data_IF_732336631859
#
_entry.id   IF_732336631859
#
_cell.length_a   1.000
_cell.length_b   1.000
_cell.length_c   1.000
_cell.angle_alpha   90.00
_cell.angle_beta   90.00
_cell.angle_gamma   90.00
#
_symmetry.space_group_name_H-M   'P 1'
#
loop_
_entity.id
_entity.type
_entity.pdbx_description
1 polymer ?
#
# COMPACT_ATOMS: atom_id res chain seq x y z
N UNK A 1 3.90 10.58 4.67
CA UNK A 1 3.46 9.19 3.83
C UNK A 1 2.49 8.99 3.60
N UNK A 2 1.95 8.76 2.31
CA UNK A 2 0.48 8.19 2.19
C UNK A 2 -0.39 7.16 1.76
N UNK A 3 -1.17 6.13 2.51
CA UNK A 3 -1.16 5.25 2.02
C UNK A 3 -3.38 5.21 1.27
N UNK A 4 -3.41 4.76 0.17
CA UNK A 4 -5.01 4.08 -0.08
C UNK A 4 -5.20 2.65 -0.06
N UNK A 5 -6.19 2.49 0.52
CA UNK A 5 -6.15 1.39 1.60
C UNK A 5 -7.41 0.77 1.40
N UNK A 6 -7.93 0.04 0.94
CA UNK A 6 -9.20 -0.97 0.08
C UNK A 6 -9.10 -2.46 0.47
N UNK A 7 -10.47 -2.34 1.25
CA UNK A 7 -10.93 -3.92 1.65
C UNK A 7 -10.99 -4.63 0.16
N UNK A 8 -10.31 -5.63 -0.01
CA UNK A 8 -10.90 -6.49 -1.21
C UNK A 8 -10.98 -8.04 -1.20
N UNK A 9 -11.53 -8.31 -2.10
CA UNK A 9 -11.81 -9.75 -2.14
C UNK A 9 -10.77 -10.47 -3.43
N UNK A 10 -9.59 -10.60 -2.57
CA UNK A 10 -8.44 -10.93 -3.86
C UNK A 10 -7.87 -9.66 -4.89
N UNK A 11 -6.44 -9.72 -4.98
CA UNK A 11 -5.81 -8.78 -5.58
C UNK A 11 -4.35 -9.52 -5.91
N UNK A 12 -4.08 -8.44 -7.23
CA UNK A 12 -2.26 -9.02 -7.93
C UNK A 12 -1.69 -7.94 -8.32
N UNK A 13 -0.75 -8.27 -8.76
CA UNK A 13 -0.02 -7.30 -9.62
C UNK A 13 0.85 -8.28 -10.81
N UNK A 14 0.92 -7.69 -11.36
CA UNK A 14 1.55 -8.64 -12.80
C UNK A 14 1.90 -7.45 -13.61
N UNK A 15 3.79 -7.65 -13.74
CA UNK A 15 5.07 -6.62 -14.30
C UNK A 15 5.07 -7.86 -15.53
N UNK A 16 5.20 -7.16 -16.70
CA UNK A 16 5.69 -7.89 -17.80
C UNK A 16 5.17 -9.22 -18.25
N UNK A 17 3.68 -9.76 -18.31
CA UNK A 17 2.66 -10.57 -18.14
C UNK A 17 3.02 -11.80 -17.28
N UNK A 18 3.93 -11.48 -16.00
CA UNK A 18 3.97 -12.18 -14.81
C UNK A 18 3.46 -11.45 -13.46
N UNK A 19 2.93 -12.91 -12.66
CA UNK A 19 2.34 -12.18 -11.44
C UNK A 19 3.58 -12.17 -10.56
N UNK A 20 3.83 -10.96 -10.08
CA UNK A 20 4.89 -11.14 -8.86
C UNK A 20 4.54 -10.83 -7.33
N UNK A 21 3.08 -10.81 -7.11
CA UNK A 21 2.09 -10.31 -5.84
C UNK A 21 0.96 -10.68 -6.28
N UNK A 22 0.20 -11.85 -4.94
CA UNK A 22 -1.15 -11.67 -5.07
C UNK A 22 -1.66 -12.24 -3.80
N UNK A 23 -2.70 -12.07 -3.12
CA UNK A 23 -3.30 -12.71 -2.24
C UNK A 23 -4.35 -12.72 -2.95
N UNK A 24 -4.90 -13.84 -2.04
CA UNK A 24 -6.75 -14.40 -2.71
C UNK A 24 -7.38 -14.47 -1.22
N UNK A 25 -8.92 -14.32 -1.37
CA UNK A 25 -10.06 -14.24 -0.01
C UNK A 25 -10.08 -12.99 0.43
N UNK A 26 -10.29 -12.44 1.81
CA UNK A 26 -10.75 -11.17 2.24
C UNK A 26 -9.17 -10.53 2.74
N UNK A 27 -8.98 -9.55 2.53
CA UNK A 27 -7.80 -8.82 2.94
C UNK A 27 -7.43 -7.44 2.62
N UNK A 28 -6.05 -6.57 2.66
CA UNK A 28 -6.49 -4.99 1.81
C UNK A 28 -5.13 -5.18 1.00
N UNK A 29 -5.52 -4.53 -0.12
CA UNK A 29 -4.58 -3.95 -0.98
C UNK A 29 -4.47 -2.03 -0.63
N UNK A 30 -2.99 -2.12 -0.60
CA UNK A 30 -3.00 -0.91 0.09
C UNK A 30 -1.75 -0.19 -0.81
N UNK A 31 -1.55 0.90 -1.82
CA UNK A 31 -0.95 1.63 -2.18
C UNK A 31 -0.11 3.05 -1.40
N UNK A 32 1.16 2.80 -1.61
CA UNK A 32 1.77 3.76 -0.24
C UNK A 32 2.77 4.58 -1.26
N UNK A 33 2.54 5.73 -0.89
CA UNK A 33 3.13 7.09 -1.08
C UNK A 33 4.12 7.23 -0.57
N UNK A 34 5.53 8.22 -0.32
CA UNK A 34 6.91 8.24 -0.18
C UNK A 34 6.72 9.60 -0.28
N UNK A 35 7.17 10.90 0.48
CA UNK A 35 7.51 12.18 0.19
C UNK A 35 8.95 12.29 1.12
N UNK A 36 9.45 13.64 0.60
CA UNK A 36 10.56 13.61 0.62
C UNK A 36 11.26 13.67 2.43
N UNK A 37 10.28 14.02 3.33
CA UNK A 37 10.30 13.83 4.56
C UNK A 37 9.73 13.12 5.44
N UNK A 38 9.73 11.94 4.88
CA UNK A 38 9.15 10.57 5.38
C UNK A 38 10.33 9.31 6.23
N UNK A 39 10.54 9.12 7.25
CA UNK A 39 11.28 8.68 8.11
C UNK A 39 10.69 7.32 8.18
N UNK A 40 12.06 6.16 8.98
CA UNK A 40 11.37 5.03 9.09
C UNK A 40 10.63 4.88 10.14
N UNK A 41 10.48 5.85 11.17
CA UNK A 41 9.59 5.56 12.06
C UNK A 41 8.17 5.84 11.54
N UNK A 42 8.00 6.56 10.79
CA UNK A 42 6.50 6.72 9.80
C UNK A 42 6.43 5.72 8.78
N UNK A 43 7.20 4.78 8.45
CA UNK A 43 6.62 3.84 7.81
C UNK A 43 6.62 2.66 9.09
N UNK A 44 7.15 2.51 9.76
CA UNK A 44 6.76 1.75 11.31
C UNK A 44 4.92 1.86 11.39
N UNK A 45 5.17 3.37 11.97
CA UNK A 45 3.72 3.76 12.31
C UNK A 45 2.46 3.42 11.30
N UNK A 46 2.91 3.53 10.36
CA UNK A 46 2.02 2.98 9.20
C UNK A 46 1.39 1.70 8.94
N UNK A 47 2.58 0.80 9.17
CA UNK A 47 2.64 -1.06 9.39
C UNK A 47 1.75 -1.08 10.78
N UNK A 48 1.62 -0.56 11.62
CA UNK A 48 0.78 -0.58 12.93
C UNK A 48 -0.43 -0.60 12.51
N UNK A 49 -0.67 0.84 11.66
CA UNK A 49 -1.78 1.26 11.44
C UNK A 49 -2.60 0.11 10.42
N UNK A 50 -1.82 -0.25 9.59
CA UNK A 50 -2.53 -1.35 8.45
C UNK A 50 -2.67 -2.05 8.88
N UNK A 51 -2.33 -2.86 10.16
CA UNK A 51 -2.01 -4.31 10.57
C UNK A 51 -3.39 -4.40 11.56
N UNK A 52 -3.68 -3.13 11.99
CA UNK A 52 -4.55 -2.91 13.50
C UNK A 52 -6.16 -2.18 12.86
N UNK A 53 -6.04 -1.65 11.55
CA UNK A 53 -7.41 -1.05 10.93
C UNK A 53 -8.50 -2.07 10.96
N UNK A 54 -9.47 -1.59 11.76
CA UNK A 54 -10.71 -2.26 11.60
C UNK A 54 -11.86 -1.99 10.22
N UNK A 55 -11.27 -2.66 9.16
CA UNK A 55 -12.02 -2.40 7.48
C UNK A 55 -12.15 -3.39 7.02
N UNK A 56 -12.02 -4.46 7.94
CA UNK A 56 -12.88 -5.78 7.40
C UNK A 56 -13.89 -6.10 7.71
N UNK A 57 -14.59 -7.23 7.27
CA UNK A 57 -16.12 -7.49 7.79
C UNK A 57 -16.21 -7.44 9.11
N UNK A 58 -17.14 -7.41 9.61
CA UNK A 58 -17.16 -7.73 11.12
C UNK A 58 -16.62 -6.45 12.04
N UNK A 59 -15.95 -5.60 11.60
CA UNK A 59 -15.19 -4.51 11.98
C UNK A 59 -13.84 -4.98 12.61
N UNK A 60 -13.79 -6.07 12.12
CA UNK A 60 -11.99 -6.96 12.20
C UNK A 60 -11.15 -6.17 11.49
N UNK A 61 -9.61 -6.51 12.03
CA UNK A 61 -8.72 -6.20 11.24
C UNK A 61 -8.16 -7.28 10.72
N UNK A 62 -6.73 -7.12 10.15
CA UNK A 62 -6.39 -8.02 9.67
C UNK A 62 -5.07 -8.58 10.50
N UNK A 63 -5.11 -8.24 11.54
CA UNK A 63 -4.73 -8.81 12.87
C UNK A 63 -5.60 -9.56 13.80
N UNK A 64 -6.58 -9.40 13.70
CA UNK A 64 -8.06 -10.24 14.36
C UNK A 64 -8.13 -11.55 13.46
N UNK A 65 -8.03 -11.70 12.26
CA UNK A 65 -8.01 -12.59 11.55
C UNK A 65 -7.39 -13.39 10.55
N UNK A 66 -5.97 -12.91 10.89
CA UNK A 66 -4.66 -13.07 10.10
C UNK A 66 -4.98 -13.05 8.45
N UNK A 67 -5.81 -11.78 8.00
CA UNK A 67 -6.20 -11.60 6.62
C UNK A 67 -4.32 -10.76 5.76
N UNK A 68 -4.16 -11.34 4.61
CA UNK A 68 -3.06 -11.03 3.96
C UNK A 68 -2.94 -9.36 3.54
N UNK A 69 -2.38 -8.39 3.44
CA UNK A 69 -2.12 -7.26 2.50
C UNK A 69 -0.83 -7.46 1.23
N UNK A 70 -1.86 -6.90 0.57
CA UNK A 70 -0.91 -6.56 -0.71
C UNK A 70 -0.07 -4.88 -0.73
N UNK A 71 0.83 -4.89 -0.36
CA UNK A 71 1.45 -3.36 -0.70
C UNK A 71 2.36 -3.06 -1.84
N UNK A 72 1.95 -2.44 -2.67
CA UNK A 72 2.46 -1.70 -3.38
C UNK A 72 3.02 -0.03 -3.32
N UNK A 73 4.12 -0.17 -3.87
CA UNK A 73 4.70 1.12 -4.24
C UNK A 73 3.77 2.15 -4.88
N UNK A 74 3.83 3.09 -4.59
CA UNK A 74 2.30 4.22 -5.67
C UNK A 74 3.28 5.87 -5.64
N UNK A 75 4.34 6.27 -6.03
CA UNK A 75 4.41 7.71 -5.93
C UNK A 75 3.47 8.11 -6.65
N UNK A 76 2.33 8.19 -7.77
CA UNK A 76 1.93 8.65 -7.98
C UNK A 76 1.06 9.12 -6.82
N UNK A 77 0.66 8.95 -5.74
CA UNK A 77 -0.12 9.89 -4.68
C UNK A 77 0.17 10.82 -4.14
N UNK A 78 1.45 11.27 -4.22
CA UNK A 78 1.88 12.24 -4.27
C UNK A 78 2.05 13.27 -5.58
N UNK A 79 1.17 12.90 -6.47
CA UNK A 79 0.83 13.88 -7.52
C UNK A 79 0.06 14.97 -7.01
N UNK A 80 0.33 16.26 -7.61
CA UNK A 80 -0.19 17.72 -8.10
C UNK A 80 -1.13 17.93 -9.02
N UNK A 81 -2.52 17.87 -9.01
CA UNK A 81 -3.07 17.97 -10.03
C UNK A 81 -4.28 19.22 -10.21
N UNK A 82 -3.46 20.44 -9.31
CA UNK A 82 -4.50 21.20 -8.57
C UNK A 82 -4.53 22.38 -9.78
N UNK A 83 -3.53 22.55 -10.85
CA UNK A 83 -3.28 23.73 -11.79
C UNK A 83 -3.00 22.61 -12.85
N UNK A 84 -3.71 23.48 -14.43
CA UNK A 84 -3.53 22.85 -15.75
C UNK A 84 -3.92 21.40 -15.66
N UNK A 85 -3.73 20.57 -16.85
CA UNK A 85 -3.69 19.43 -17.34
C UNK A 85 -2.47 18.53 -17.05
N UNK A 86 -1.72 18.77 -16.82
CA UNK A 86 -0.65 17.49 -16.28
C UNK A 86 0.22 18.06 -14.49
N UNK A 87 -0.18 17.08 -14.08
CA UNK A 87 0.04 16.27 -13.10
C UNK A 87 1.67 16.66 -12.75
N UNK A 88 1.94 17.19 -11.67
CA UNK A 88 3.25 17.16 -11.39
C UNK A 88 3.64 16.14 -9.97
N UNK A 89 5.11 15.93 -9.69
CA UNK A 89 5.28 14.69 -8.93
C UNK A 89 6.32 15.47 -7.85
N UNK A 90 6.51 16.71 -8.15
CA UNK A 90 7.57 17.24 -6.97
C UNK A 90 7.57 16.83 -5.50
N UNK A 91 6.56 16.35 -4.83
CA UNK A 91 6.21 15.76 -3.53
C UNK A 91 6.58 14.82 -3.84
N UNK A 92 6.94 13.92 -4.33
CA UNK A 92 7.02 12.19 -4.88
C UNK A 92 8.53 12.53 -4.37
N UNK A 93 9.04 11.75 -3.30
CA UNK A 93 10.61 11.41 -2.81
C UNK A 93 10.89 10.83 -4.19
N UNK A 94 11.87 10.71 -4.65
CA UNK A 94 13.01 9.59 -5.12
C UNK A 94 13.31 8.49 -4.71
N UNK A 95 13.56 7.50 -5.62
CA UNK A 95 13.11 6.11 -5.96
C UNK A 95 14.34 5.89 -4.37
N UNK A 96 15.77 6.17 -4.42
CA UNK A 96 16.63 5.85 -3.97
C UNK A 96 16.19 6.22 -2.21
N UNK A 97 15.21 7.35 -1.94
CA UNK A 97 14.50 7.41 -0.25
C UNK A 97 13.56 6.39 -0.41
N UNK A 98 12.29 6.36 -1.78
CA UNK A 98 11.21 6.15 -1.47
C UNK A 98 11.19 4.35 -1.13
N UNK A 99 12.38 3.49 -1.79
CA UNK A 99 12.29 2.42 -1.84
C UNK A 99 12.46 1.51 -0.81
N UNK A 100 13.45 1.89 0.02
CA UNK A 100 13.94 1.44 1.45
C UNK A 100 12.41 1.88 2.39
N UNK A 101 11.69 2.81 2.51
CA UNK A 101 10.88 3.29 3.02
C UNK A 101 9.82 2.32 2.82
N UNK A 102 9.01 2.02 1.83
CA UNK A 102 8.33 0.89 1.61
C UNK A 102 8.90 -0.59 1.75
N UNK A 103 9.84 -0.93 1.82
CA UNK A 103 10.11 -1.94 1.97
C UNK A 103 9.92 -2.16 4.16
N UNK A 104 10.55 -1.21 4.35
CA UNK A 104 10.09 -0.82 5.87
C UNK A 104 8.86 -1.16 6.48
N UNK A 105 7.67 -0.62 5.43
CA UNK A 105 6.52 -1.07 5.58
C UNK A 105 6.55 -2.18 5.48
N UNK A 106 6.66 -3.18 4.81
CA UNK A 106 6.42 -4.72 4.82
C UNK A 106 7.21 -5.41 5.54
N UNK A 107 8.65 -5.15 6.21
CA UNK A 107 9.30 -5.79 6.82
C UNK A 107 8.62 -5.58 8.54
N UNK A 108 8.20 -4.29 8.71
CA UNK A 108 7.08 -4.12 10.08
C UNK A 108 6.12 -4.62 10.25
N UNK A 109 5.35 -5.09 8.68
CA UNK A 109 4.11 -5.40 8.58
C UNK A 109 4.68 -7.19 8.87
N UNK A 110 5.38 -7.66 8.17
CA UNK A 110 5.91 -9.14 8.46
C UNK A 110 6.14 -9.17 9.93
N UNK A 111 7.33 -8.78 10.65
CA UNK A 111 7.32 -8.91 12.11
C UNK A 111 6.44 -8.27 12.88
N UNK A 112 5.23 -8.00 12.17
CA UNK A 112 3.85 -8.07 13.43
C UNK A 112 3.00 -9.22 13.09
N UNK A 113 3.26 -10.11 12.13
CA UNK A 113 3.01 -11.49 12.28
C UNK A 113 2.23 -11.66 10.62
N UNK A 114 2.18 -10.41 10.00
CA UNK A 114 1.32 -10.20 9.14
C UNK A 114 1.86 -11.07 7.59
N UNK A 115 1.02 -11.68 6.89
CA UNK A 115 1.14 -12.01 5.47
C UNK A 115 1.48 -11.20 4.01
N UNK A 116 2.44 -10.58 3.75
CA UNK A 116 2.27 -9.63 3.07
C UNK A 116 2.84 -10.13 1.57
N UNK A 117 2.09 -9.62 0.43
CA UNK A 117 2.82 -9.66 -0.90
C UNK A 117 2.91 -8.25 -1.19
N UNK A 118 4.05 -8.13 -2.35
CA UNK A 118 4.19 -7.47 -2.92
C UNK A 118 4.27 -6.85 -4.56
N UNK A 119 4.19 -6.05 -4.83
CA UNK A 119 4.71 -5.46 -6.60
C UNK A 119 6.27 -5.44 -6.58
N UNK A 120 6.72 -4.94 -7.39
CA UNK A 120 7.83 -4.44 -7.70
C UNK A 120 8.13 -2.96 -8.31
N UNK A 121 9.20 -3.22 -7.23
CA UNK A 121 9.23 -1.17 -7.18
C UNK A 121 9.86 -0.41 -8.69
N UNK A 122 9.70 0.13 -8.79
CA UNK A 122 10.09 1.10 -10.16
C UNK A 122 9.25 0.57 -11.33
N UNK A 123 8.81 -0.43 -11.49
CA UNK A 123 8.17 -1.22 -12.51
C UNK A 123 6.46 -0.71 -13.16
N UNK A 124 6.28 -0.83 -14.35
CA UNK A 124 5.06 -1.09 -14.64
C UNK A 124 4.22 -1.70 -14.27
N UNK A 125 3.47 -1.90 -13.50
CA UNK A 125 2.87 -2.77 -12.74
C UNK A 125 0.81 -2.74 -12.81
N UNK A 126 0.37 -3.78 -13.52
CA UNK A 126 -0.76 -3.75 -13.96
C UNK A 126 -1.52 -4.78 -12.34
N UNK A 127 -2.41 -3.71 -11.62
CA UNK A 127 -2.80 -4.26 -10.19
C UNK A 127 -4.21 -4.40 -10.54
N UNK A 128 -4.67 -5.49 -10.60
CA UNK A 128 -5.88 -6.20 -10.25
C UNK A 128 -6.40 -6.38 -9.17
N UNK A 129 -7.79 -5.94 -8.78
CA UNK A 129 -8.06 -6.07 -7.17
C UNK A 129 -9.73 -6.09 -7.74
N UNK A 130 -10.30 -6.66 -6.65
CA UNK A 130 -12.47 -6.58 -6.34
C UNK A 130 -12.25 -6.13 -4.96
N UNK A 131 -12.53 -4.62 -5.46
CA UNK A 131 -12.69 -3.64 -3.96
C UNK A 131 -14.09 -4.01 -3.29
N UNK A 132 -14.13 -4.86 -2.31
CA UNK A 132 -15.61 -4.87 -1.34
C UNK A 132 -15.68 -4.07 -0.89
N UNK A 133 -16.40 -2.88 -1.47
CA UNK A 133 -16.95 -1.42 -0.74
C UNK A 133 -17.78 -1.84 0.03
N UNK A 134 -18.11 -0.22 0.78
CA UNK A 134 -17.55 0.58 -0.09
C UNK A 134 -15.73 1.25 1.12
N UNK A 135 -15.51 0.11 1.27
CA UNK A 135 -14.07 -0.03 1.99
C UNK A 135 -12.99 0.70 0.96
N UNK A 136 -12.75 2.17 1.25
CA UNK A 136 -11.60 2.60 0.74
C UNK A 136 -11.18 4.09 1.54
N UNK A 137 -10.35 3.87 2.09
CA UNK A 137 -9.90 4.54 3.11
C UNK A 137 -8.43 5.62 2.68
N UNK A 138 -8.14 6.86 3.01
CA UNK A 138 -6.87 7.54 2.89
C UNK A 138 -6.63 7.40 4.34
N UNK A 139 -4.82 6.99 4.42
CA UNK A 139 -3.86 7.24 5.86
C UNK A 139 -3.40 8.43 5.12
N UNK A 140 -2.98 9.42 6.39
CA UNK A 140 -1.99 10.36 5.99
C UNK A 140 -1.54 10.40 7.20
N UNK A 141 0.18 10.26 6.62
CA UNK A 141 0.83 10.49 8.37
C UNK A 141 1.78 11.79 7.87
#
# INVERSE_FOLDING_TARGET
MRAVVQRVDGASVVVDGETVGEITGEGLCVLVGVTHEDTAEKAAQLARKLWSIRMLHDERSCSDIDAPLLVISQFTLYGDARKGRRPTWNAAAPGPVAEPLVDEVVARLRALGATVATGRFGAAMRVSLTNDGPFTVVIDL
#
